data_IF_870714944798
#
_entry.id   IF_870714944798
#
_cell.length_a   1.000
_cell.length_b   1.000
_cell.length_c   1.000
_cell.angle_alpha   90.00
_cell.angle_beta   90.00
_cell.angle_gamma   90.00
#
_symmetry.space_group_name_H-M   'P 1'
#
loop_
_entity.id
_entity.type
_entity.pdbx_description
1 polymer ?
#
# COMPACT_ATOMS: atom_id res chain seq x y z
N UNK A 1 1.36 -13.87 -0.56
CA UNK A 1 0.94 -13.35 -2.12
C UNK A 1 1.89 -11.71 -1.94
N UNK A 2 2.57 -11.62 -3.26
CA UNK A 2 3.40 -10.70 -4.11
C UNK A 2 2.42 -9.49 -4.32
N UNK A 3 3.24 -8.03 -4.52
CA UNK A 3 2.60 -7.46 -5.22
C UNK A 3 2.65 -7.79 -6.76
N UNK A 4 3.65 -8.75 -7.49
CA UNK A 4 3.05 -9.33 -8.86
C UNK A 4 1.74 -9.37 -9.01
N UNK A 5 0.64 -9.93 -8.27
CA UNK A 5 -0.64 -10.03 -8.49
C UNK A 5 -1.04 -8.77 -9.13
N UNK A 6 -0.53 -7.35 -9.20
CA UNK A 6 -1.51 -6.22 -9.53
C UNK A 6 -0.85 -6.18 -11.13
N UNK A 7 0.32 -6.65 -11.42
CA UNK A 7 1.48 -6.42 -12.25
C UNK A 7 0.91 -5.59 -13.84
N UNK A 8 -0.05 -6.50 -14.54
CA UNK A 8 -1.43 -5.95 -15.37
C UNK A 8 -1.75 -4.48 -15.23
N UNK A 9 -2.48 -4.37 -13.56
CA UNK A 9 -2.60 -3.11 -13.70
C UNK A 9 -1.86 -2.21 -13.14
N UNK A 10 -0.59 -2.35 -12.49
CA UNK A 10 0.47 -1.34 -12.53
C UNK A 10 1.01 -1.00 -13.90
N UNK A 11 0.92 -1.59 -14.66
CA UNK A 11 1.32 -1.21 -16.30
C UNK A 11 0.28 -0.40 -16.59
N UNK A 12 -0.93 -0.46 -16.56
CA UNK A 12 -1.96 0.51 -16.98
C UNK A 12 -1.41 1.53 -16.65
N UNK A 13 -1.47 1.60 -15.07
CA UNK A 13 -2.02 3.15 -14.12
C UNK A 13 -0.81 3.54 -13.94
N UNK A 14 0.32 3.17 -13.90
CA UNK A 14 1.99 3.30 -14.11
C UNK A 14 2.07 4.71 -15.94
N UNK A 15 1.32 4.44 -16.68
CA UNK A 15 1.35 5.44 -17.80
C UNK A 15 0.73 6.96 -17.55
N UNK A 16 -0.12 6.92 -16.55
CA UNK A 16 -0.66 8.59 -15.87
C UNK A 16 -0.57 8.74 -14.39
N UNK A 17 -0.23 7.84 -13.77
CA UNK A 17 -0.03 8.02 -12.27
C UNK A 17 1.76 7.49 -11.55
N UNK A 18 1.96 7.88 -10.91
CA UNK A 18 3.15 7.45 -10.08
C UNK A 18 2.12 5.72 -9.40
N UNK A 19 3.02 4.65 -9.53
CA UNK A 19 2.29 4.03 -8.97
C UNK A 19 3.17 2.80 -8.26
N UNK A 20 2.93 3.04 -6.83
CA UNK A 20 3.92 1.90 -5.63
C UNK A 20 3.63 0.75 -5.31
N UNK A 21 4.03 -0.21 -5.38
CA UNK A 21 3.50 -1.29 -5.29
C UNK A 21 4.64 -2.35 -3.99
N UNK A 22 3.83 -2.73 -3.22
CA UNK A 22 4.45 -2.53 -1.61
C UNK A 22 4.67 -4.54 -1.23
N UNK A 23 5.06 -4.72 -1.04
CA UNK A 23 5.22 -6.26 -0.25
C UNK A 23 4.79 -6.47 1.33
N UNK A 24 3.82 -6.55 1.99
CA UNK A 24 3.55 -6.37 3.43
C UNK A 24 4.65 -7.14 3.79
N UNK A 25 4.99 -6.65 4.86
CA UNK A 25 5.95 -7.20 6.52
C UNK A 25 5.77 -8.84 6.52
N UNK A 26 6.28 -9.78 6.44
CA UNK A 26 6.34 -10.92 6.18
C UNK A 26 5.58 -11.65 4.67
N UNK A 27 5.94 -10.95 4.24
CA UNK A 27 5.27 -11.38 2.65
C UNK A 27 6.61 -11.14 1.19
N UNK A 28 6.58 -11.57 0.36
CA UNK A 28 7.84 -11.26 -1.18
C UNK A 28 9.21 -11.16 -0.32
N UNK A 29 8.94 -9.95 -1.01
CA UNK A 29 10.73 -9.25 -0.97
C UNK A 29 10.79 -8.84 0.43
N UNK A 30 9.49 -8.52 1.04
CA UNK A 30 9.72 -7.84 2.53
C UNK A 30 10.19 -8.79 3.56
N UNK A 31 11.13 -8.90 4.56
CA UNK A 31 11.54 -9.74 5.26
C UNK A 31 10.75 -9.39 6.70
N UNK A 32 11.20 -9.63 7.93
CA UNK A 32 10.33 -9.35 9.05
C UNK A 32 9.74 -10.33 9.66
N UNK A 33 10.08 -11.41 10.10
CA UNK A 33 9.38 -12.72 10.83
C UNK A 33 8.67 -12.09 11.79
N UNK A 34 9.45 -11.02 12.85
CA UNK A 34 9.07 -10.74 13.70
C UNK A 34 8.95 -9.41 14.06
N UNK A 35 8.28 -8.61 13.05
CA UNK A 35 6.95 -8.02 12.57
C UNK A 35 5.88 -7.91 13.14
N UNK A 36 5.22 -6.81 13.73
CA UNK A 36 3.93 -6.95 14.36
C UNK A 36 3.12 -6.90 12.53
N UNK A 37 2.56 -8.02 12.46
CA UNK A 37 1.50 -8.41 10.95
C UNK A 37 0.04 -8.32 11.61
N UNK A 38 -0.29 -7.75 12.47
CA UNK A 38 -1.47 -7.71 13.06
C UNK A 38 -1.88 -5.98 11.66
N UNK A 39 -3.64 -5.86 11.83
CA UNK A 39 -3.90 -5.01 10.63
C UNK A 39 -3.35 -3.47 11.21
N UNK A 40 -3.11 -3.75 12.38
CA UNK A 40 -2.71 -1.67 12.88
C UNK A 40 -1.24 -2.60 13.00
N UNK A 41 -0.21 -2.86 13.22
CA UNK A 41 1.06 -3.00 12.65
C UNK A 41 1.40 -2.55 11.21
N UNK A 42 0.59 -3.42 10.40
CA UNK A 42 0.82 -3.11 8.49
C UNK A 42 0.24 -1.68 8.69
N UNK A 43 -0.58 -1.24 9.47
CA UNK A 43 -0.92 0.06 9.30
C UNK A 43 0.10 1.07 9.30
N UNK A 44 0.49 0.99 10.63
CA UNK A 44 1.83 1.65 11.40
C UNK A 44 2.91 1.77 9.93
N UNK A 45 3.38 0.35 9.78
CA UNK A 45 4.12 0.39 8.76
C UNK A 45 4.05 1.29 7.30
N UNK A 46 3.35 0.58 7.03
CA UNK A 46 2.31 1.53 5.67
C UNK A 46 2.74 3.14 5.79
N UNK A 47 2.15 3.32 7.48
CA UNK A 47 2.25 5.31 7.71
C UNK A 47 3.65 5.14 7.62
N UNK A 48 4.81 4.70 8.07
CA UNK A 48 6.17 5.28 8.06
C UNK A 48 6.82 5.31 6.53
N UNK A 49 6.76 4.48 5.59
CA UNK A 49 6.57 4.41 4.77
C UNK A 49 6.48 5.32 3.72
N UNK A 50 5.40 5.96 3.81
CA UNK A 50 4.88 7.12 3.24
C UNK A 50 5.14 7.88 3.73
N UNK A 51 5.40 8.64 4.88
CA UNK A 51 6.08 9.67 5.25
C UNK A 51 7.47 9.53 5.19
N UNK A 52 8.62 8.50 4.77
CA UNK A 52 9.60 8.44 4.20
C UNK A 52 10.07 8.64 3.00
N UNK A 53 8.84 8.60 2.17
CA UNK A 53 8.63 8.69 0.71
C UNK A 53 8.24 10.11 0.48
N UNK A 54 7.02 11.16 1.51
CA UNK A 54 6.96 12.30 1.66
C UNK A 54 5.69 12.78 0.37
N UNK A 55 4.63 11.56 0.82
CA UNK A 55 3.92 11.13 0.25
C UNK A 55 2.19 11.39 1.20
N UNK A 56 2.01 12.68 0.69
CA UNK A 56 1.16 13.27 1.26
C UNK A 56 -0.55 12.96 0.93
N UNK A 57 -0.68 12.67 -0.63
CA UNK A 57 -1.70 12.27 -1.31
C UNK A 57 -1.58 11.14 -2.01
N UNK A 58 -2.34 10.06 -1.40
CA UNK A 58 -2.05 8.78 -2.18
C UNK A 58 -3.45 8.30 -2.40
N UNK A 59 -3.46 7.57 -3.29
CA UNK A 59 -4.47 6.54 -2.97
C UNK A 59 -4.40 4.97 -3.08
N UNK A 60 -4.94 4.25 -1.74
CA UNK A 60 -4.31 3.13 -1.59
C UNK A 60 -5.41 1.94 -2.11
N UNK A 61 -5.17 1.00 -2.88
CA UNK A 61 -5.51 0.28 -3.45
C UNK A 61 -5.00 -1.23 -3.02
N UNK A 62 -6.09 -1.86 -1.78
CA UNK A 62 -5.73 -2.72 -0.79
C UNK A 62 -7.00 -4.06 -1.69
N UNK A 63 -6.79 -5.34 -1.45
CA UNK A 63 -7.68 -6.29 -1.33
C UNK A 63 -7.51 -7.61 -0.36
N UNK A 64 -8.79 -7.67 -0.06
CA UNK A 64 -9.07 -8.80 1.16
C UNK A 64 -8.04 -8.13 2.31
N UNK A 65 -7.36 -8.54 3.08
CA UNK A 65 -6.72 -8.67 3.86
C UNK A 65 -5.80 -6.57 3.48
N UNK A 66 -5.51 -6.67 2.84
CA UNK A 66 -5.36 -5.11 2.31
C UNK A 66 -6.61 -4.15 2.58
N UNK A 67 -7.52 -4.24 2.49
CA UNK A 67 -8.75 -3.71 2.80
C UNK A 67 -8.79 -3.55 4.32
N UNK A 68 -8.62 -4.33 5.12
CA UNK A 68 -8.25 -4.64 6.26
C UNK A 68 -7.02 -3.01 6.80
N UNK A 69 -6.35 -3.24 6.41
CA UNK A 69 -5.11 -2.49 6.57
C UNK A 69 -5.24 -1.14 5.85
N UNK A 70 -6.10 -0.87 4.86
CA UNK A 70 -6.55 0.59 4.48
C UNK A 70 -7.27 0.89 5.20
N UNK A 71 -8.56 0.47 6.17
CA UNK A 71 -9.55 0.76 6.78
C UNK A 71 -8.84 1.53 7.73
N UNK A 72 -8.10 0.68 8.65
CA UNK A 72 -7.03 1.09 9.92
C UNK A 72 -6.94 2.60 9.73
N UNK A 73 -6.29 2.85 8.52
CA UNK A 73 -5.84 4.02 8.19
C UNK A 73 -6.98 4.98 6.74
N UNK A 74 -7.70 4.91 7.40
CA UNK A 74 -8.36 5.81 6.75
C UNK A 74 -8.19 6.92 6.02
N UNK A 75 -7.47 7.33 5.12
CA UNK A 75 -7.17 8.17 4.18
C UNK A 75 -8.02 8.17 2.81
N UNK A 76 -8.90 8.82 3.14
CA UNK A 76 -9.97 9.11 1.91
C UNK A 76 -9.12 10.37 1.06
N UNK A 77 -9.10 10.53 0.09
CA UNK A 77 -8.57 11.62 -1.05
C UNK A 77 -9.64 11.19 -2.32
N UNK A 78 -10.71 11.41 -2.68
CA UNK A 78 -11.09 11.90 -3.63
C UNK A 78 -10.70 13.04 -4.03
N UNK A 79 -10.27 13.11 -5.18
CA UNK A 79 -9.00 14.05 -5.62
C UNK A 79 -9.10 14.22 -7.46
N UNK A 80 -9.92 13.94 -7.97
CA UNK A 80 -10.37 13.99 -9.22
C UNK A 80 -11.48 15.21 -10.10
N UNK A 81 -10.63 16.47 -9.97
CA UNK A 81 -11.33 17.52 -11.00
C UNK A 81 -10.19 18.67 -11.09
N UNK A 82 -9.69 18.23 -12.40
CA UNK A 82 -9.68 19.10 -13.81
C UNK A 82 -9.23 18.55 -14.61
#
# INVERSE_FOLDING_TARGET
MTADVWRKRLDYLRRSRRVIAIDPCGQGRSGGHDADVSPEGRAANLAALLDRLGLERVVLLGWSLGVKIARSRSVATFGGRK
#
